data_IF_047903101907
#
_entry.id   IF_047903101907
#
_cell.length_a   1.000
_cell.length_b   1.000
_cell.length_c   1.000
_cell.angle_alpha   90.00
_cell.angle_beta   90.00
_cell.angle_gamma   90.00
#
_symmetry.space_group_name_H-M   'P 1'
#
loop_
_entity.id
_entity.type
_entity.pdbx_description
1 polymer ?
#
# COMPACT_ATOMS: atom_id res chain seq x y z
N UNK A 1 9.73 66.43 35.50
CA UNK A 1 9.09 67.40 36.81
C UNK A 1 8.55 66.35 37.58
N UNK A 2 8.92 66.01 38.92
CA UNK A 2 8.41 65.32 40.00
C UNK A 2 7.31 64.59 40.37
N UNK A 3 7.53 63.32 40.41
CA UNK A 3 7.81 62.78 41.45
C UNK A 3 5.93 62.59 42.75
N UNK A 4 5.51 61.71 42.90
CA UNK A 4 4.85 61.00 43.64
C UNK A 4 5.23 59.91 44.04
N UNK A 5 5.58 58.41 44.78
CA UNK A 5 5.19 58.21 46.02
C UNK A 5 4.52 56.92 46.54
N UNK A 6 4.44 56.45 46.02
CA UNK A 6 4.01 55.17 46.85
C UNK A 6 2.88 55.36 48.18
N UNK A 7 1.55 54.40 48.04
CA UNK A 7 1.30 54.32 49.72
C UNK A 7 0.60 52.45 49.19
N UNK A 8 0.76 51.69 50.40
CA UNK A 8 0.64 50.69 50.48
C UNK A 8 -0.42 50.17 51.41
N UNK A 9 -1.75 49.24 50.80
CA UNK A 9 -2.63 49.07 51.86
C UNK A 9 -2.80 47.71 51.26
N UNK A 10 -3.01 46.35 52.06
CA UNK A 10 -2.71 45.01 51.53
C UNK A 10 -4.49 44.95 51.80
N UNK A 11 -4.95 44.86 51.32
CA UNK A 11 -6.50 44.39 51.48
C UNK A 11 -6.87 42.65 51.05
N UNK A 12 -6.87 41.75 51.65
CA UNK A 12 -7.03 40.31 51.70
C UNK A 12 -8.26 40.04 51.51
N UNK A 13 -8.67 40.17 49.98
CA UNK A 13 -9.79 39.44 49.51
C UNK A 13 -9.78 38.25 49.35
N UNK A 14 -10.67 37.49 50.02
CA UNK A 14 -10.76 35.86 49.67
C UNK A 14 -11.37 35.28 48.35
N UNK A 15 -10.72 35.06 47.69
CA UNK A 15 -11.42 34.52 46.40
C UNK A 15 -12.38 33.14 46.20
N UNK A 16 -12.75 33.03 46.46
CA UNK A 16 -13.75 31.95 45.88
C UNK A 16 -13.41 31.10 44.80
N UNK A 17 -12.75 30.10 45.07
CA UNK A 17 -12.46 28.93 43.89
C UNK A 17 -13.24 28.70 43.26
N UNK A 18 -13.96 28.85 42.30
CA UNK A 18 -15.02 28.32 41.28
C UNK A 18 -14.39 27.06 41.10
N UNK A 19 -14.52 26.17 41.22
CA UNK A 19 -14.57 24.61 40.97
C UNK A 19 -15.05 24.76 39.27
N UNK A 20 -14.41 25.07 38.59
CA UNK A 20 -15.33 24.74 36.83
C UNK A 20 -15.25 23.31 36.37
N UNK A 21 -16.25 22.76 36.03
CA UNK A 21 -16.45 20.93 36.06
C UNK A 21 -15.83 20.74 34.54
N UNK A 22 -14.88 20.37 34.44
CA UNK A 22 -14.17 20.18 33.13
C UNK A 22 -15.48 18.83 32.48
N UNK A 23 -16.59 19.40 32.21
CA UNK A 23 -17.17 18.45 31.44
C UNK A 23 -16.52 17.67 30.09
N UNK A 24 -15.78 16.97 29.97
CA UNK A 24 -15.21 15.85 29.29
C UNK A 24 -16.38 15.51 28.27
N UNK A 25 -16.70 16.03 27.08
CA UNK A 25 -17.47 15.52 25.65
C UNK A 25 -16.66 14.12 25.44
N UNK A 26 -17.08 13.27 25.87
CA UNK A 26 -17.18 12.30 25.16
C UNK A 26 -17.39 12.21 23.84
N UNK A 27 -16.65 12.65 22.44
CA UNK A 27 -16.53 12.49 21.59
C UNK A 27 -16.99 11.28 21.16
N UNK A 28 -18.13 10.63 20.84
CA UNK A 28 -18.00 9.28 20.71
C UNK A 28 -17.39 8.80 18.84
N UNK A 29 -16.51 8.37 18.85
CA UNK A 29 -15.65 8.17 17.49
C UNK A 29 -16.60 7.48 16.75
N UNK A 30 -16.89 8.00 15.46
CA UNK A 30 -17.88 7.09 14.26
C UNK A 30 -17.44 5.68 14.22
N UNK A 31 -18.58 4.74 14.23
CA UNK A 31 -18.38 3.55 14.00
C UNK A 31 -17.36 3.66 12.84
N UNK A 32 -16.28 2.67 13.24
CA UNK A 32 -15.89 2.46 11.90
C UNK A 32 -16.58 1.56 10.71
N UNK A 33 -16.01 2.07 9.51
CA UNK A 33 -17.17 1.33 8.55
C UNK A 33 -16.85 -0.21 8.37
N UNK A 34 -18.07 -0.53 8.25
CA UNK A 34 -18.00 -2.05 7.86
C UNK A 34 -16.54 -2.98 7.11
N UNK A 35 -16.08 -3.74 7.92
CA UNK A 35 -15.07 -3.87 7.39
C UNK A 35 -15.40 -5.28 6.48
N UNK A 36 -14.71 -5.73 5.63
CA UNK A 36 -14.84 -7.34 4.99
C UNK A 36 -14.58 -7.97 6.09
N UNK A 37 -15.52 -8.88 6.14
CA UNK A 37 -14.85 -10.18 6.95
C UNK A 37 -13.93 -11.28 6.49
N UNK A 38 -14.45 -11.21 4.67
CA UNK A 38 -13.25 -12.23 3.76
C UNK A 38 -12.37 -11.41 3.07
N UNK A 39 -11.89 -12.05 2.61
CA UNK A 39 -10.47 -11.49 1.00
C UNK A 39 -11.31 -11.28 -0.21
N UNK A 40 -11.71 -10.46 -0.80
CA UNK A 40 -11.98 -10.05 -2.23
C UNK A 40 -10.98 -10.19 -2.81
N UNK A 41 -11.28 -10.95 -4.00
CA UNK A 41 -10.57 -11.14 -5.31
C UNK A 41 -10.74 -9.79 -6.46
N UNK A 42 -9.84 -8.94 -6.55
CA UNK A 42 -10.14 -7.50 -7.07
C UNK A 42 -9.79 -7.74 -8.82
N UNK A 43 -10.56 -7.63 -9.87
CA UNK A 43 -10.31 -7.82 -11.09
C UNK A 43 -10.40 -6.02 -11.63
N UNK A 44 -9.98 -5.88 -12.82
CA UNK A 44 -9.70 -4.80 -13.45
C UNK A 44 -10.82 -3.55 -12.92
N UNK A 45 -12.02 -4.73 -13.56
CA UNK A 45 -13.34 -3.19 -13.72
C UNK A 45 -13.37 -2.87 -11.59
N UNK A 46 -12.63 -3.44 -10.48
CA UNK A 46 -12.69 -3.14 -9.56
C UNK A 46 -11.92 -2.20 -8.72
N UNK A 47 -10.74 -1.83 -9.59
CA UNK A 47 -9.73 -1.32 -9.52
C UNK A 47 -9.66 0.14 -10.27
N UNK A 48 -10.41 0.50 -11.13
CA UNK A 48 -10.89 1.54 -11.87
C UNK A 48 -10.60 2.82 -11.26
N UNK A 49 -11.26 3.17 -10.25
CA UNK A 49 -11.13 4.25 -9.04
C UNK A 49 -10.27 4.16 -7.94
N UNK A 50 -9.80 3.28 -7.79
CA UNK A 50 -7.90 3.26 -7.07
C UNK A 50 -7.00 3.14 -7.65
N UNK A 51 -7.05 3.06 -8.70
CA UNK A 51 -5.56 2.43 -9.58
C UNK A 51 -5.31 4.38 -9.98
N UNK A 52 -3.91 4.87 -9.32
CA UNK A 52 -3.74 6.27 -9.98
C UNK A 52 -3.28 6.28 -11.79
N UNK A 53 -3.84 7.15 -13.26
CA UNK A 53 -3.64 7.30 -14.33
C UNK A 53 -2.22 7.31 -14.47
N UNK A 54 -1.56 7.76 -13.75
CA UNK A 54 -0.01 7.88 -13.69
C UNK A 54 0.56 7.17 -12.33
N UNK A 55 2.23 6.95 -12.31
CA UNK A 55 2.77 6.07 -11.24
C UNK A 55 4.56 7.21 -11.40
N UNK A 56 4.46 7.25 -10.22
CA UNK A 56 6.14 7.44 -10.13
C UNK A 56 6.86 6.61 -10.09
N UNK A 57 8.48 6.48 -10.70
CA UNK A 57 9.17 5.54 -10.76
C UNK A 57 10.63 6.12 -11.20
N UNK A 58 11.35 6.20 -10.25
CA UNK A 58 13.28 6.35 -10.38
C UNK A 58 13.23 7.72 -11.84
N UNK A 59 12.32 8.75 -10.48
CA UNK A 59 12.02 10.10 -11.70
C UNK A 59 11.75 10.42 -12.16
N UNK A 60 11.03 9.69 -12.95
CA UNK A 60 9.70 9.55 -14.43
C UNK A 60 8.58 9.18 -13.50
N UNK A 61 7.27 9.52 -14.47
CA UNK A 61 5.93 9.03 -14.43
C UNK A 61 5.75 8.60 -15.70
N UNK A 62 5.10 7.42 -15.72
CA UNK A 62 4.56 6.55 -16.29
C UNK A 62 3.20 6.66 -16.25
N UNK A 63 2.15 6.16 -17.66
CA UNK A 63 0.67 5.93 -17.77
C UNK A 63 0.83 4.34 -17.31
N UNK A 64 -0.45 3.65 -16.86
CA UNK A 64 -0.72 2.39 -16.37
C UNK A 64 -1.46 1.98 -17.75
N UNK A 65 -1.39 0.60 -17.93
CA UNK A 65 -2.65 -0.07 -18.59
C UNK A 65 -3.35 -0.90 -17.42
N UNK A 66 -4.74 -0.21 -16.95
CA UNK A 66 -5.77 -0.86 -15.89
C UNK A 66 -6.06 -1.60 -16.40
N UNK A 67 -6.54 -2.07 -17.41
CA UNK A 67 -6.99 -3.39 -17.72
C UNK A 67 -6.50 -4.45 -17.74
N UNK A 68 -5.14 -4.25 -17.58
CA UNK A 68 -4.36 -5.26 -16.98
C UNK A 68 -3.87 -5.11 -15.43
N UNK A 69 -4.55 -5.39 -14.13
CA UNK A 69 -4.69 -4.98 -13.51
C UNK A 69 -4.86 -6.21 -12.41
N UNK A 70 -4.47 -6.56 -11.14
CA UNK A 70 -5.61 -7.13 -10.58
C UNK A 70 -4.85 -6.85 -9.28
N UNK A 71 -5.69 -7.66 -8.23
CA UNK A 71 -5.62 -7.57 -6.55
C UNK A 71 -6.60 -8.30 -5.57
N UNK A 72 -6.18 -8.04 -4.11
CA UNK A 72 -6.98 -8.34 -3.54
C UNK A 72 -7.55 -7.22 -2.23
N UNK A 73 -8.81 -7.32 -2.00
CA UNK A 73 -9.08 -6.38 -0.68
C UNK A 73 -9.22 -7.54 0.82
N UNK A 74 -8.63 -7.43 1.44
CA UNK A 74 -8.12 -8.01 2.39
C UNK A 74 -8.78 -7.88 3.27
N UNK A 75 -9.09 -9.10 4.34
CA UNK A 75 -10.37 -9.44 5.38
C UNK A 75 -9.90 -7.88 6.78
N UNK A 76 -10.39 -7.61 6.84
CA UNK A 76 -9.87 -6.07 7.83
C UNK A 76 -9.55 -4.33 6.95
N UNK A 77 -9.75 -5.04 5.76
CA UNK A 77 -10.19 -3.45 5.12
C UNK A 77 -8.26 -3.27 4.28
N UNK A 78 -6.96 -3.64 4.33
CA UNK A 78 -5.92 -3.02 3.53
C UNK A 78 -6.08 -3.56 1.80
N UNK A 79 -5.91 -2.58 0.97
CA UNK A 79 -5.48 -3.25 -0.49
C UNK A 79 -4.37 -3.78 -0.47
N UNK A 80 -4.35 -4.46 -1.34
CA UNK A 80 -3.20 -4.74 -2.10
C UNK A 80 -3.17 -4.85 -4.01
N UNK A 81 -2.94 -4.19 -4.72
CA UNK A 81 -2.96 -3.91 -6.07
C UNK A 81 -1.91 -4.27 -6.52
N UNK A 82 -1.54 -4.39 -7.94
CA UNK A 82 -0.75 -4.32 -8.78
C UNK A 82 -1.63 -3.82 -10.63
N UNK A 83 -0.70 -3.12 -11.05
CA UNK A 83 -0.96 -2.99 -12.47
C UNK A 83 0.55 -2.22 -13.18
N UNK A 84 0.06 -3.28 -14.46
CA UNK A 84 0.92 -2.67 -15.61
C UNK A 84 1.43 -1.61 -16.34
N UNK A 85 2.92 -1.50 -16.13
CA UNK A 85 3.55 0.20 -16.31
C UNK A 85 3.28 0.07 -17.94
N UNK A 86 3.20 1.40 -18.46
CA UNK A 86 3.48 1.48 -19.84
C UNK A 86 5.15 1.99 -20.09
N UNK A 87 6.03 1.24 -20.04
CA UNK A 87 7.86 1.43 -20.11
C UNK A 87 7.66 1.77 -21.69
N UNK A 88 7.41 1.66 -22.29
CA UNK A 88 7.32 1.39 -23.93
C UNK A 88 8.69 2.83 -24.16
N UNK A 89 8.64 4.05 -23.68
CA UNK A 89 9.23 5.14 -23.54
C UNK A 89 10.69 4.96 -22.84
N UNK A 90 10.77 4.20 -22.12
CA UNK A 90 11.93 3.85 -21.24
C UNK A 90 12.95 2.85 -21.71
N UNK A 91 14.19 3.31 -20.88
CA UNK A 91 15.64 2.36 -21.31
C UNK A 91 15.36 1.15 -21.51
N UNK A 92 15.81 0.12 -22.60
CA UNK A 92 15.21 -1.58 -22.15
C UNK A 92 16.00 -1.81 -20.86
N UNK A 93 16.97 -1.38 -20.02
CA UNK A 93 17.12 -1.38 -18.58
C UNK A 93 16.22 -1.30 -17.67
N UNK A 94 15.42 -0.36 -18.27
CA UNK A 94 14.18 0.24 -16.80
C UNK A 94 12.82 -0.92 -17.54
N UNK A 95 12.70 -0.89 -19.05
CA UNK A 95 11.53 -2.00 -19.70
C UNK A 95 11.97 -2.80 -19.19
N UNK A 96 13.15 -3.72 -18.81
CA UNK A 96 13.43 -5.18 -18.25
C UNK A 96 13.01 -5.29 -17.23
N UNK A 97 12.91 -4.50 -16.35
CA UNK A 97 13.20 -4.90 -14.54
C UNK A 97 11.92 -4.37 -14.26
N UNK A 98 11.13 -3.04 -14.52
CA UNK A 98 10.19 -1.79 -14.37
C UNK A 98 8.87 -2.63 -15.28
N UNK A 99 7.82 -3.53 -14.60
CA UNK A 99 7.05 -3.83 -15.76
C UNK A 99 5.46 -3.63 -15.05
N UNK A 100 5.89 -3.55 -13.61
CA UNK A 100 4.55 -3.86 -12.66
C UNK A 100 4.63 -2.78 -11.75
N UNK A 101 3.43 -1.63 -11.31
CA UNK A 101 3.39 -1.56 -10.07
C UNK A 101 2.68 -1.87 -9.19
N UNK A 102 3.23 -2.53 -8.25
CA UNK A 102 2.61 -3.02 -6.49
C UNK A 102 2.51 -1.88 -5.67
N UNK A 103 1.38 -2.04 -5.36
CA UNK A 103 0.50 -0.97 -4.13
C UNK A 103 0.19 -1.85 -2.89
N UNK A 104 0.69 -1.99 -1.80
CA UNK A 104 0.34 -2.79 -0.44
C UNK A 104 -0.27 -1.85 0.53
N UNK A 105 -1.19 -2.25 1.51
CA UNK A 105 -1.68 -1.59 2.39
C UNK A 105 -0.99 -1.84 3.57
N UNK A 106 -0.70 -3.40 3.66
CA UNK A 106 -0.23 -4.23 4.72
C UNK A 106 1.12 -4.96 4.12
N UNK A 107 1.92 -5.16 5.50
CA UNK A 107 3.20 -6.14 5.39
C UNK A 107 2.41 -7.30 4.17
N UNK A 108 3.59 -7.62 3.07
CA UNK A 108 2.90 -9.16 2.25
C UNK A 108 4.37 -9.79 3.06
N UNK A 109 4.33 -11.27 2.91
CA UNK A 109 4.89 -12.41 2.53
C UNK A 109 4.97 -12.60 1.28
N UNK A 110 6.11 -12.49 0.47
CA UNK A 110 6.47 -13.37 -1.24
C UNK A 110 7.55 -13.90 -0.79
N UNK A 111 7.47 -15.42 -0.81
CA UNK A 111 8.25 -16.55 -0.72
C UNK A 111 9.48 -16.12 0.64
N UNK A 112 8.71 -15.92 1.52
CA UNK A 112 9.70 -15.71 2.81
C UNK A 112 9.82 -14.96 3.03
N UNK A 113 9.99 -13.68 1.95
CA UNK A 113 10.78 -12.01 2.11
C UNK A 113 8.98 -11.26 2.41
N UNK A 114 9.76 -10.76 3.48
CA UNK A 114 8.49 -9.75 3.82
C UNK A 114 8.78 -8.08 3.43
N UNK A 115 7.83 -7.80 2.84
CA UNK A 115 7.45 -6.48 1.76
C UNK A 115 6.63 -5.61 2.66
N UNK A 116 7.03 -4.23 3.28
CA UNK A 116 6.46 -3.66 4.30
C UNK A 116 5.13 -3.03 3.13
N UNK A 117 4.24 -2.35 4.11
CA UNK A 117 2.96 -1.26 3.31
C UNK A 117 3.71 -0.12 2.71
N UNK A 118 3.40 -0.25 1.05
CA UNK A 118 4.23 0.96 0.43
C UNK A 118 3.87 0.29 -0.81
N UNK A 119 4.60 1.50 -2.10
CA UNK A 119 4.19 1.27 -3.18
C UNK A 119 5.61 0.88 -3.80
N UNK A 120 5.97 0.22 -4.91
CA UNK A 120 6.88 -0.79 -5.55
C UNK A 120 6.98 -0.87 -6.88
N UNK A 121 8.15 -0.73 -7.67
CA UNK A 121 8.34 -1.04 -8.69
C UNK A 121 8.85 -2.34 -8.86
N UNK A 122 7.97 -3.41 -9.68
CA UNK A 122 8.49 -4.63 -9.53
C UNK A 122 8.49 -5.29 -11.22
N UNK A 123 8.85 -6.58 -11.05
CA UNK A 123 9.50 -7.31 -12.82
C UNK A 123 9.29 -8.60 -12.53
N UNK A 124 9.56 -9.68 -13.56
CA UNK A 124 9.70 -11.12 -13.80
C UNK A 124 10.37 -10.93 -14.92
N UNK A 125 11.87 -10.79 -14.18
CA UNK A 125 13.50 -10.90 -15.37
C UNK A 125 13.41 -12.31 -16.27
N UNK A 126 14.59 -12.35 -16.09
CA UNK A 126 15.07 -13.30 -17.09
C UNK A 126 15.27 -14.74 -16.37
N UNK A 127 15.66 -15.15 -16.29
CA UNK A 127 16.06 -16.77 -15.17
C UNK A 127 15.11 -16.61 -14.17
N UNK A 128 13.74 -16.97 -14.71
CA UNK A 128 12.28 -17.23 -13.43
C UNK A 128 12.73 -16.53 -12.10
N UNK A 129 12.91 -15.28 -12.54
CA UNK A 129 13.08 -14.55 -10.99
C UNK A 129 11.97 -13.20 -10.91
N UNK A 130 11.60 -13.02 -9.83
CA UNK A 130 10.53 -11.78 -9.31
C UNK A 130 11.54 -10.85 -8.92
N UNK A 131 11.66 -9.72 -9.26
CA UNK A 131 12.41 -8.52 -8.65
C UNK A 131 11.46 -7.70 -8.16
N UNK A 132 11.75 -7.23 -6.68
CA UNK A 132 11.01 -5.95 -6.21
C UNK A 132 12.29 -5.09 -5.93
N UNK A 133 11.53 -3.56 -6.42
CA UNK A 133 12.39 -2.32 -6.72
C UNK A 133 11.66 -1.37 -5.44
N UNK A 134 12.22 -0.69 -5.04
CA UNK A 134 11.66 0.35 -3.88
C UNK A 134 11.20 1.45 -5.24
N UNK A 135 10.69 3.05 -4.77
CA UNK A 135 10.69 3.43 -5.93
C UNK A 135 11.06 4.27 -6.65
N UNK A 136 12.98 4.39 -6.09
CA UNK A 136 14.32 4.85 -6.40
C UNK A 136 14.54 4.14 -7.62
N UNK A 137 14.15 2.89 -7.47
CA UNK A 137 14.69 1.94 -8.30
C UNK A 137 15.79 0.79 -8.12
N UNK A 138 15.82 0.50 -6.18
CA UNK A 138 16.40 0.15 -5.54
C UNK A 138 16.50 -1.09 -5.21
N UNK A 139 16.75 -2.19 -5.62
CA UNK A 139 16.13 -3.83 -5.44
C UNK A 139 16.33 -3.76 -4.25
N UNK A 140 15.10 -4.57 -3.45
CA UNK A 140 14.91 -4.75 -2.49
C UNK A 140 14.64 -6.64 -2.18
N UNK A 141 14.57 -7.36 -3.03
CA UNK A 141 14.95 -8.50 -2.68
C UNK A 141 14.48 -8.95 -4.56
N UNK A 142 15.17 -10.45 -4.49
CA UNK A 142 14.55 -10.99 -6.15
C UNK A 142 14.56 -12.65 -5.14
N UNK A 143 13.11 -13.20 -5.42
CA UNK A 143 13.14 -14.56 -5.32
C UNK A 143 12.77 -15.00 -6.93
N UNK A 144 12.02 -16.68 -6.58
CA UNK A 144 11.93 -17.34 -7.71
C UNK A 144 10.47 -16.90 -8.52
N UNK A 145 10.09 -17.27 -9.97
CA UNK A 145 9.01 -17.13 -10.43
C UNK A 145 8.85 -18.37 -10.66
N UNK A 146 7.09 -18.74 -10.63
CA UNK A 146 6.90 -20.06 -11.02
C UNK A 146 6.17 -20.45 -12.20
N UNK A 147 6.14 -20.81 -13.20
CA UNK A 147 5.38 -21.00 -14.46
C UNK A 147 4.52 -21.87 -14.74
N UNK A 148 3.14 -21.58 -15.20
CA UNK A 148 1.72 -22.11 -14.78
C UNK A 148 1.62 -22.81 -16.06
N UNK A 149 2.07 -23.99 -17.09
CA UNK A 149 1.76 -24.80 -17.88
C UNK A 149 -0.14 -25.03 -18.22
N UNK A 150 -0.57 -25.01 -17.21
CA UNK A 150 -1.76 -25.05 -16.53
C UNK A 150 -3.03 -24.30 -17.75
N UNK A 151 -2.67 -23.02 -17.22
CA UNK A 151 -3.27 -21.95 -17.07
C UNK A 151 -3.50 -21.92 -19.37
N UNK A 152 -4.60 -22.13 -19.24
CA UNK A 152 -5.67 -21.68 -21.09
C UNK A 152 -5.40 -20.56 -21.46
N UNK A 153 -5.85 -18.89 -20.51
CA UNK A 153 -6.30 -17.82 -21.11
C UNK A 153 -4.93 -16.88 -20.24
N UNK A 154 -3.55 -16.38 -20.53
CA UNK A 154 -3.19 -15.80 -19.65
C UNK A 154 -3.47 -14.35 -19.73
N UNK A 155 -3.62 -13.50 -18.89
CA UNK A 155 -3.32 -12.12 -19.34
C UNK A 155 -2.09 -11.48 -19.11
N UNK A 156 -1.85 -10.10 -19.34
CA UNK A 156 -0.84 -9.52 -19.13
C UNK A 156 -0.30 -9.22 -18.01
N UNK A 157 -1.57 -9.11 -17.06
CA UNK A 157 -1.30 -9.19 -15.52
C UNK A 157 -2.80 -9.11 -14.78
N UNK A 158 -2.69 -10.11 -14.10
CA UNK A 158 -3.69 -10.53 -13.17
C UNK A 158 -3.28 -11.43 -11.82
N UNK A 159 -4.34 -10.68 -10.46
CA UNK A 159 -4.57 -12.19 -9.74
C UNK A 159 -4.94 -12.85 -9.32
N UNK A 160 -4.86 -14.37 -8.82
CA UNK A 160 -5.63 -15.35 -8.77
C UNK A 160 -5.13 -16.00 -7.34
N UNK A 161 -6.42 -16.82 -6.66
CA UNK A 161 -5.94 -17.20 -5.43
C UNK A 161 -4.83 -18.66 -5.61
N UNK A 162 -4.54 -18.74 -5.20
CA UNK A 162 -3.45 -20.05 -4.72
C UNK A 162 -4.14 -21.08 -4.34
N UNK A 163 -3.94 -22.39 -5.02
CA UNK A 163 -4.72 -23.73 -4.49
C UNK A 163 -4.30 -23.86 -3.41
N UNK A 164 -3.20 -23.69 -2.71
CA UNK A 164 -2.72 -24.39 -1.46
C UNK A 164 -2.98 -23.02 -0.62
N UNK A 165 -2.06 -21.47 -0.58
CA UNK A 165 -2.72 -20.91 0.45
C UNK A 165 -2.28 -19.55 -0.63
N UNK A 166 -3.01 -18.68 0.02
CA UNK A 166 -2.38 -16.72 -0.86
C UNK A 166 -3.13 -16.81 -1.79
N UNK A 167 -2.34 -15.96 -2.41
CA UNK A 167 -3.00 -15.72 -4.16
C UNK A 167 -1.22 -15.59 -5.04
N UNK A 168 -1.98 -15.23 -6.17
CA UNK A 168 -0.81 -15.84 -7.06
C UNK A 168 -0.28 -13.94 -8.25
N UNK A 169 0.27 -13.41 -7.82
CA UNK A 169 0.53 -12.70 -8.84
C UNK A 169 0.65 -12.98 -10.29
N UNK A 170 0.40 -12.90 -11.27
CA UNK A 170 0.58 -13.58 -12.78
C UNK A 170 1.30 -12.20 -13.81
N UNK A 171 2.02 -12.94 -14.52
CA UNK A 171 2.27 -12.14 -15.84
C UNK A 171 2.15 -13.03 -16.85
N UNK A 172 1.38 -13.10 -17.31
CA UNK A 172 0.86 -14.18 -18.59
C UNK A 172 0.52 -15.40 -17.85
N UNK A 173 1.73 -16.46 -17.54
CA UNK A 173 1.93 -17.57 -16.96
C UNK A 173 3.12 -17.72 -16.27
N UNK A 174 3.35 -16.40 -15.89
CA UNK A 174 4.72 -16.64 -14.45
C UNK A 174 3.63 -15.81 -13.89
N UNK A 175 3.85 -16.73 -12.82
CA UNK A 175 3.52 -16.04 -10.93
C UNK A 175 4.62 -16.47 -10.09
N UNK A 176 4.13 -15.18 -9.20
CA UNK A 176 4.46 -15.65 -7.91
C UNK A 176 3.45 -16.20 -6.48
N UNK A 177 3.95 -16.48 -5.88
CA UNK A 177 2.82 -16.60 -4.63
C UNK A 177 3.02 -15.55 -3.21
N UNK A 178 2.01 -15.01 -3.01
CA UNK A 178 2.23 -13.79 -2.01
C UNK A 178 0.89 -14.40 -0.86
N UNK A 179 0.74 -13.69 0.36
CA UNK A 179 -0.08 -13.58 1.51
C UNK A 179 0.38 -12.69 2.35
N UNK A 180 -0.95 -12.38 3.01
CA UNK A 180 -0.91 -11.08 3.82
C UNK A 180 0.56 -11.83 4.84
N UNK A 181 1.17 -10.88 5.15
CA UNK A 181 2.29 -11.56 6.24
C UNK A 181 1.54 -11.74 7.69
N UNK A 182 1.62 -12.44 8.28
CA UNK A 182 0.89 -12.82 9.90
C UNK A 182 2.42 -11.90 10.51
N UNK A 183 1.65 -10.81 11.01
CA UNK A 183 2.49 -9.96 12.11
C UNK A 183 2.37 -11.13 13.59
N UNK A 184 3.38 -11.34 13.38
CA UNK A 184 4.09 -12.24 15.17
C UNK A 184 3.44 -10.74 16.36
N UNK A 185 2.37 -10.60 16.73
CA UNK A 185 2.85 -9.75 17.81
C UNK A 185 4.07 -9.82 18.94
#
# INVERSE_FOLDING_TARGET
>A
MRICRLNLLALLLIFPMALQSLTAHAQTAPAAPPTNTTDILLHPADLDTLIPPAVYFQGQSATVQKRNSGGVHFAGGPYMFAVKVDTGGYSSSIQERYQTYLITETALDIDGHKLPAGAYGVGFIANNKFLVMDLGGHDIFTVTSHHDDAMTRPTPLQVQADPSHGYRLYTGRDFIVFNRSSNSK
#
